data_IF_955993615357
#
_entry.id   IF_955993615357
#
_cell.length_a   1.000
_cell.length_b   1.000
_cell.length_c   1.000
_cell.angle_alpha   90.00
_cell.angle_beta   90.00
_cell.angle_gamma   90.00
#
_symmetry.space_group_name_H-M   'P 1'
#
loop_
_entity.id
_entity.type
_entity.pdbx_description
1 polymer ?
#
# COMPACT_ATOMS: atom_id res chain seq x y z
N UNK A 1 -23.24 3.00 9.11
CA UNK A 1 -22.49 1.78 8.91
C UNK A 1 -21.23 3.54 9.51
N UNK A 2 -20.76 3.20 10.70
CA UNK A 2 -19.42 4.13 10.99
C UNK A 2 -18.43 4.05 10.14
N UNK A 3 -18.24 5.63 9.65
CA UNK A 3 -16.91 6.26 8.78
C UNK A 3 -15.78 6.38 9.58
N UNK A 4 -15.15 4.72 10.18
CA UNK A 4 -14.37 4.62 10.54
C UNK A 4 -13.31 5.95 10.25
N UNK A 5 -12.69 7.05 10.33
CA UNK A 5 -11.62 7.67 10.26
C UNK A 5 -10.22 7.16 10.23
N UNK A 6 -10.12 7.06 8.88
CA UNK A 6 -8.85 6.23 8.56
C UNK A 6 -7.62 7.59 8.79
N UNK A 7 -7.15 7.26 10.12
CA UNK A 7 -5.69 8.08 10.13
C UNK A 7 -4.85 7.97 9.43
N UNK A 8 -4.75 8.46 8.52
CA UNK A 8 -3.41 8.35 7.62
C UNK A 8 -1.97 7.71 8.32
N UNK A 9 -0.95 6.68 8.26
CA UNK A 9 0.13 6.60 8.40
C UNK A 9 1.48 8.07 9.20
N UNK A 10 1.71 8.19 9.84
CA UNK A 10 2.38 9.12 10.28
C UNK A 10 3.83 9.08 9.61
N UNK A 11 4.12 10.21 9.41
CA UNK A 11 5.42 10.39 9.08
C UNK A 11 6.40 10.00 10.17
N UNK A 12 7.72 9.15 9.11
CA UNK A 12 8.92 9.28 10.74
C UNK A 12 8.42 7.68 11.57
N UNK A 13 7.81 7.07 10.94
CA UNK A 13 6.82 5.60 11.49
C UNK A 13 7.05 4.76 10.88
N UNK A 14 6.92 3.32 11.22
CA UNK A 14 7.33 2.45 10.32
C UNK A 14 6.11 2.10 9.32
N UNK A 15 6.44 2.25 8.17
CA UNK A 15 5.32 1.72 7.48
C UNK A 15 4.23 0.62 7.42
N UNK A 16 2.81 0.33 7.44
CA UNK A 16 2.21 -0.30 7.45
C UNK A 16 2.63 -1.51 6.56
N UNK A 17 2.63 -2.91 7.09
CA UNK A 17 2.84 -3.93 6.26
C UNK A 17 1.90 -4.23 5.63
N UNK A 18 1.46 -4.83 4.51
CA UNK A 18 0.60 -5.78 4.09
C UNK A 18 0.51 -6.42 2.87
N UNK A 19 -0.29 -7.27 2.89
CA UNK A 19 0.05 -8.30 1.64
C UNK A 19 -1.18 -8.05 0.43
N UNK A 20 -0.80 -8.11 -0.63
CA UNK A 20 -0.98 -8.01 -1.90
C UNK A 20 -1.21 -9.13 -3.07
N UNK A 21 -2.04 -9.61 -3.36
CA UNK A 21 -2.18 -10.89 -4.78
C UNK A 21 -1.55 -10.56 -6.00
N UNK A 22 -0.38 -10.92 -6.35
CA UNK A 22 0.39 -10.58 -7.37
C UNK A 22 -0.11 -11.26 -8.82
N UNK A 23 0.23 -10.57 -9.52
CA UNK A 23 -0.36 -11.41 -11.14
C UNK A 23 0.18 -12.49 -11.55
N UNK A 24 1.86 -12.75 -10.80
CA UNK A 24 2.51 -14.02 -10.47
C UNK A 24 1.64 -15.26 -10.14
N UNK A 25 0.90 -14.74 -8.90
CA UNK A 25 0.19 -15.83 -8.14
C UNK A 25 0.55 -15.85 -6.84
N UNK A 26 1.85 -15.72 -6.46
CA UNK A 26 2.10 -14.86 -5.11
C UNK A 26 1.69 -14.10 -4.44
N UNK A 27 1.71 -14.09 -2.81
CA UNK A 27 1.55 -13.38 -2.03
C UNK A 27 2.75 -12.28 -1.51
N UNK A 28 2.35 -10.97 -2.32
CA UNK A 28 3.81 -9.88 -2.11
C UNK A 28 3.46 -9.13 -0.01
N UNK A 29 4.32 -9.30 0.29
CA UNK A 29 4.37 -8.25 1.32
C UNK A 29 5.57 -7.20 0.95
N UNK A 30 4.70 -6.04 1.91
CA UNK A 30 5.87 -5.19 2.17
C UNK A 30 7.56 -5.25 2.14
N UNK A 31 7.20 -5.77 3.78
CA UNK A 31 7.87 -5.71 4.34
C UNK A 31 8.90 -6.33 3.97
N UNK A 32 8.62 -7.56 3.16
CA UNK A 32 10.11 -8.97 2.59
C UNK A 32 10.64 -7.75 1.44
N UNK A 33 9.98 -7.08 0.99
CA UNK A 33 10.85 -6.40 -0.26
C UNK A 33 12.28 -5.19 0.36
N UNK A 34 11.76 -5.19 1.62
CA UNK A 34 13.16 -4.57 2.29
C UNK A 34 14.35 -5.15 2.42
N UNK A 35 14.09 -6.22 2.46
CA UNK A 35 15.82 -7.32 2.96
C UNK A 35 16.58 -7.61 1.90
N UNK A 36 16.23 -6.90 0.45
CA UNK A 36 16.70 -6.63 -0.90
C UNK A 36 16.76 -5.44 -1.19
N UNK A 37 16.13 -4.70 -0.51
CA UNK A 37 15.71 -3.24 -1.40
C UNK A 37 16.09 -2.01 -0.17
N UNK A 38 16.86 -1.00 -0.64
CA UNK A 38 16.49 0.12 0.62
C UNK A 38 15.56 0.98 0.49
N UNK A 39 15.01 1.01 -0.32
CA UNK A 39 13.33 1.74 -0.45
C UNK A 39 12.50 0.82 -1.16
N UNK A 40 10.99 0.67 -0.91
CA UNK A 40 10.31 1.00 -1.42
C UNK A 40 8.87 1.67 -1.65
N UNK A 41 8.63 1.91 -2.89
CA UNK A 41 7.29 2.91 -3.64
C UNK A 41 6.30 2.29 -3.57
N UNK A 42 4.88 2.16 -3.61
CA UNK A 42 3.70 1.99 -3.43
C UNK A 42 3.00 2.97 -3.60
N UNK A 43 2.34 2.52 -5.25
CA UNK A 43 1.42 3.69 -5.99
C UNK A 43 -0.10 2.90 -5.92
N UNK A 44 -1.12 3.46 -5.67
CA UNK A 44 -2.29 2.86 -6.20
C UNK A 44 -2.62 3.54 -7.03
N UNK A 45 -3.01 2.73 -8.12
CA UNK A 45 -3.96 3.08 -9.19
C UNK A 45 -5.13 2.57 -9.02
N UNK A 46 -5.88 3.28 -9.96
CA UNK A 46 -7.93 2.48 -10.05
C UNK A 46 -7.67 2.62 -12.16
N UNK A 47 -8.15 2.13 -12.65
CA UNK A 47 -8.52 2.42 -13.72
C UNK A 47 -9.60 3.04 -13.96
N UNK A 48 -10.74 3.72 -12.80
CA UNK A 48 -11.78 4.24 -12.25
C UNK A 48 -11.32 5.45 -11.28
N UNK A 49 -10.67 6.33 -12.06
CA UNK A 49 -10.36 7.49 -11.19
C UNK A 49 -11.82 8.18 -11.79
N UNK A 50 -12.80 8.64 -10.62
CA UNK A 50 -13.72 9.69 -11.03
C UNK A 50 -12.97 10.98 -11.63
N UNK A 51 -13.49 11.59 -12.75
CA UNK A 51 -13.26 12.77 -12.90
C UNK A 51 -13.42 13.65 -12.10
N UNK A 52 -12.14 14.78 -11.58
CA UNK A 52 -12.75 16.06 -11.00
C UNK A 52 -13.20 16.87 -11.94
N UNK A 53 -14.56 16.96 -11.41
CA UNK A 53 -14.96 18.33 -11.76
C UNK A 53 -14.95 19.59 -10.45
#
# INVERSE_FOLDING_TARGET
>A
MSLTEMTGTEIDNYAPDFELPGVDGEVHHLARYLENFKVVCVIFLSNQCPEVD
#
